data_IF_384171370729
#
_entry.id   IF_384171370729
#
_cell.length_a   1.000
_cell.length_b   1.000
_cell.length_c   1.000
_cell.angle_alpha   90.00
_cell.angle_beta   90.00
_cell.angle_gamma   90.00
#
_symmetry.space_group_name_H-M   'P 1'
#
loop_
_entity.id
_entity.type
_entity.pdbx_description
1 polymer ?
#
# COMPACT_ATOMS: atom_id res chain seq x y z
N UNK A 1 -10.22 -34.57 31.64
CA UNK A 1 -8.58 -34.32 31.72
C UNK A 1 -8.34 -35.01 30.29
N UNK A 2 -8.95 -35.41 29.60
CA UNK A 2 -8.32 -36.06 27.82
C UNK A 2 -7.88 -34.67 27.12
N UNK A 3 -8.72 -33.85 27.09
CA UNK A 3 -8.76 -32.38 26.38
C UNK A 3 -7.85 -31.77 26.67
N UNK A 4 -6.93 -31.63 27.80
CA UNK A 4 -6.11 -31.06 28.22
C UNK A 4 -4.88 -31.79 27.45
N UNK A 5 -4.42 -32.93 27.03
CA UNK A 5 -3.71 -33.56 26.03
C UNK A 5 -3.20 -32.87 24.67
N UNK A 6 -4.80 -32.78 24.35
CA UNK A 6 -4.89 -31.91 22.97
C UNK A 6 -4.59 -29.97 22.73
N UNK A 7 -5.21 -29.84 23.64
CA UNK A 7 -4.89 -28.28 24.23
C UNK A 7 -3.60 -27.99 24.21
N UNK A 8 -2.53 -28.56 25.13
CA UNK A 8 -1.66 -28.21 25.33
C UNK A 8 -0.65 -28.61 23.80
N UNK A 9 -0.35 -29.14 23.39
CA UNK A 9 0.93 -29.11 21.76
C UNK A 9 0.02 -27.97 21.03
N UNK A 10 -1.84 -28.23 20.85
CA UNK A 10 -1.69 -27.28 20.07
C UNK A 10 -1.46 -25.73 20.32
N UNK A 11 -1.67 -25.34 21.63
CA UNK A 11 -0.86 -24.18 22.30
C UNK A 11 0.70 -23.80 22.39
N UNK A 12 1.38 -24.78 22.36
CA UNK A 12 2.79 -24.67 22.33
C UNK A 12 2.73 -24.55 20.38
N UNK A 13 2.02 -25.24 19.10
CA UNK A 13 2.38 -25.14 18.11
C UNK A 13 1.85 -23.64 17.70
N UNK A 14 0.64 -22.80 17.92
CA UNK A 14 -0.03 -21.84 18.42
C UNK A 14 1.22 -20.82 18.44
N UNK A 15 1.65 -21.12 19.50
CA UNK A 15 2.76 -19.80 19.78
C UNK A 15 4.11 -19.55 18.69
N UNK A 16 4.36 -21.41 18.50
CA UNK A 16 5.29 -21.01 17.76
C UNK A 16 4.94 -20.29 16.43
N UNK A 17 3.86 -20.90 16.06
CA UNK A 17 3.11 -20.16 14.36
C UNK A 17 3.38 -18.15 14.56
N UNK A 18 2.38 -17.74 15.88
CA UNK A 18 2.51 -16.76 16.63
C UNK A 18 4.09 -15.91 16.17
N UNK A 19 4.80 -16.40 17.20
CA UNK A 19 6.64 -16.33 17.02
C UNK A 19 7.25 -16.25 16.12
N UNK A 20 7.16 -17.35 14.91
CA UNK A 20 7.46 -17.06 13.16
C UNK A 20 6.80 -15.99 12.61
N UNK A 21 5.77 -15.50 12.36
CA UNK A 21 5.04 -14.55 11.81
C UNK A 21 5.48 -13.44 12.43
N UNK A 22 5.63 -13.24 14.12
CA UNK A 22 5.79 -12.26 14.02
C UNK A 22 7.61 -11.73 14.16
N UNK A 23 8.41 -12.70 13.88
CA UNK A 23 9.88 -12.09 13.39
C UNK A 23 9.94 -11.97 12.23
N UNK A 24 9.34 -12.57 11.28
CA UNK A 24 9.28 -13.11 9.45
C UNK A 24 8.61 -11.27 9.52
N UNK A 25 7.51 -10.50 10.23
CA UNK A 25 7.01 -9.22 10.05
C UNK A 25 8.03 -7.90 10.09
N UNK A 26 9.05 -8.20 11.72
CA UNK A 26 9.54 -7.36 12.56
C UNK A 26 11.26 -7.91 11.03
N UNK A 27 11.27 -8.66 10.68
CA UNK A 27 12.53 -8.71 10.00
C UNK A 27 11.90 -7.93 8.01
N UNK A 28 10.75 -8.31 8.00
CA UNK A 28 10.44 -8.08 6.87
C UNK A 28 10.43 -6.61 6.46
N UNK A 29 10.71 -5.70 7.92
CA UNK A 29 10.44 -4.08 7.74
C UNK A 29 9.27 -3.10 7.97
N UNK A 30 7.98 -3.89 7.60
CA UNK A 30 6.73 -3.73 7.88
C UNK A 30 6.48 -2.78 8.78
N UNK A 31 7.34 -2.33 9.66
CA UNK A 31 7.26 -1.39 10.56
C UNK A 31 7.82 0.26 10.25
N UNK A 32 8.80 0.02 8.95
CA UNK A 32 9.31 0.76 8.77
C UNK A 32 8.59 2.11 7.76
N UNK A 33 7.41 1.92 7.27
CA UNK A 33 7.18 2.46 6.26
C UNK A 33 5.54 3.04 7.17
N UNK A 34 5.59 3.18 8.16
CA UNK A 34 4.58 4.29 9.00
C UNK A 34 4.67 5.89 9.02
N UNK A 35 5.44 5.89 8.28
CA UNK A 35 5.71 7.63 8.16
C UNK A 35 4.73 8.40 7.10
N UNK A 36 5.07 7.22 5.80
CA UNK A 36 4.31 7.83 4.11
C UNK A 36 2.75 7.96 4.77
N UNK A 37 2.41 7.46 5.06
CA UNK A 37 0.68 7.66 5.59
C UNK A 37 0.07 8.79 6.27
N UNK A 38 1.11 9.16 7.33
CA UNK A 38 1.08 10.95 7.89
C UNK A 38 1.43 11.74 7.48
N UNK A 39 2.45 11.61 6.52
CA UNK A 39 3.06 12.82 5.48
C UNK A 39 1.48 12.90 4.00
N UNK A 40 1.05 11.79 4.02
CA UNK A 40 -0.03 12.21 2.97
C UNK A 40 -1.16 12.77 3.43
N UNK A 41 -1.54 12.35 4.28
CA UNK A 41 -2.87 13.17 5.29
C UNK A 41 -2.82 14.82 5.60
N UNK A 42 -1.44 15.19 6.02
CA UNK A 42 -1.07 16.82 6.24
C UNK A 42 -0.97 17.07 5.03
N UNK A 43 -0.60 16.74 3.89
CA UNK A 43 -0.03 17.51 2.26
C UNK A 43 -1.22 17.03 1.22
N UNK A 44 -2.15 16.41 1.23
CA UNK A 44 -3.39 16.65 0.50
C UNK A 44 -4.21 17.41 0.45
N UNK A 45 -4.61 18.26 1.86
CA UNK A 45 -5.63 19.70 1.68
C UNK A 45 -4.61 20.95 0.60
N UNK A 46 -3.39 20.75 0.03
CA UNK A 46 -2.62 22.03 0.03
C UNK A 46 -2.64 21.73 -1.54
N UNK A 47 -2.93 20.79 -2.53
CA UNK A 47 -2.78 20.86 -3.94
C UNK A 47 -4.16 21.37 -4.09
N UNK A 48 -3.86 22.77 -5.08
CA UNK A 48 -5.13 22.84 -5.96
C UNK A 48 -5.16 21.45 -7.13
N UNK A 49 -6.38 21.19 -6.98
CA UNK A 49 -6.44 20.16 -8.37
C UNK A 49 -6.01 21.15 -9.69
N UNK A 50 -4.92 20.87 -9.55
CA UNK A 50 -4.72 21.60 -11.38
C UNK A 50 -5.43 21.26 -12.06
N UNK A 51 -6.68 21.64 -12.48
CA UNK A 51 -7.62 21.95 -13.65
C UNK A 51 -6.71 21.51 -14.67
N UNK A 52 -6.07 20.20 -15.28
CA UNK A 52 -5.81 19.64 -16.71
C UNK A 52 -6.74 20.65 -17.72
N UNK A 53 -6.88 22.02 -18.10
CA UNK A 53 -7.40 22.96 -18.75
C UNK A 53 -6.49 21.97 -20.32
N UNK A 54 -7.17 21.34 -21.25
CA UNK A 54 -6.85 20.61 -22.49
C UNK A 54 -5.40 20.69 -22.82
N UNK A 55 -4.49 20.20 -23.30
CA UNK A 55 -4.12 20.38 -24.72
C UNK A 55 -4.70 20.74 -25.55
N UNK A 56 -5.04 22.24 -26.02
CA UNK A 56 -4.65 22.38 -27.32
C UNK A 56 -4.48 21.43 -28.10
N UNK A 57 -5.58 20.14 -28.81
CA UNK A 57 -5.15 19.60 -30.05
C UNK A 57 -4.40 20.56 -31.52
N UNK A 58 -3.65 21.43 -31.13
CA UNK A 58 -2.29 22.15 -31.50
C UNK A 58 -1.34 21.27 -32.47
N UNK A 59 -1.93 20.43 -33.05
CA UNK A 59 -0.78 19.66 -34.11
C UNK A 59 -1.73 19.52 -35.37
N UNK A 60 -0.74 19.52 -36.48
CA UNK A 60 -1.47 19.29 -38.15
C UNK A 60 -2.26 19.91 -38.56
N UNK A 61 -1.38 21.04 -38.88
CA UNK A 61 -0.86 21.62 -40.37
C UNK A 61 -1.21 20.56 -41.14
N UNK A 62 -1.41 21.51 -42.49
CA UNK A 62 -1.14 21.55 -43.59
C UNK A 62 -1.24 20.13 -44.24
N UNK A 63 -2.89 19.89 -44.47
CA UNK A 63 -3.15 18.69 -45.95
C UNK A 63 -4.19 19.48 -46.63
N UNK A 64 -4.33 19.79 -47.34
CA UNK A 64 -5.52 19.66 -48.98
C UNK A 64 -6.05 21.11 -48.62
N UNK A 65 -5.33 22.32 -49.04
CA UNK A 65 -5.85 22.91 -50.64
C UNK A 65 -5.67 21.83 -51.32
N UNK A 66 -6.31 21.05 -52.13
CA UNK A 66 -7.06 21.33 -53.27
C UNK A 66 -8.32 20.10 -53.04
N UNK A 67 -9.07 20.94 -53.42
CA UNK A 67 -10.19 20.63 -54.42
C UNK A 67 -11.27 21.67 -54.55
#
# INVERSE_FOLDING_TARGET
>A
MESLYLLIPLSVVLVFLIGVAFWWSVRSGQFDDMEGPAYRILMDDDQPRAEIVAPQHEISENRKIDD
#
